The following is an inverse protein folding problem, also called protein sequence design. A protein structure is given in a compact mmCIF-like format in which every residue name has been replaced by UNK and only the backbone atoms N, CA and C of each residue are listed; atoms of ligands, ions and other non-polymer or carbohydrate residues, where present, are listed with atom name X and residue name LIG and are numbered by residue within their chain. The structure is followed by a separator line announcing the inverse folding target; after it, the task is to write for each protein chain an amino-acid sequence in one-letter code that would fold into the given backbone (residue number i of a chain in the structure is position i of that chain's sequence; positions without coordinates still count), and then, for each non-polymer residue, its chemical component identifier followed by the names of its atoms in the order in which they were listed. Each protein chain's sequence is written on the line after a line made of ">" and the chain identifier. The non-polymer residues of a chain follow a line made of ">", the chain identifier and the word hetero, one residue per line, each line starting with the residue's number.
data_IF_866119843928
#
_entry.id   IF_866119843928
#
_cell.length_a   1.000
_cell.length_b   1.000
_cell.length_c   1.000
_cell.angle_alpha   90.00
_cell.angle_beta   90.00
_cell.angle_gamma   90.00
#
_symmetry.space_group_name_H-M   'P 1'
#
loop_
_entity.id
_entity.type
_entity.pdbx_description
1 polymer ?
#
# COMPACT_ATOMS: atom_id res chain seq x y z
N UNK A 1 -8.96 -17.97 8.29
CA UNK A 1 -9.82 -18.32 6.81
C UNK A 1 -8.79 -19.13 5.67
N UNK A 2 -9.57 -19.93 5.72
CA UNK A 2 -8.73 -20.72 4.52
C UNK A 2 -8.68 -20.22 3.40
N UNK A 3 -9.12 -19.12 3.06
CA UNK A 3 -7.96 -18.63 1.36
C UNK A 3 -7.58 -17.11 1.94
N UNK A 4 -6.55 -16.70 1.03
CA UNK A 4 -5.99 -15.23 1.32
C UNK A 4 -6.92 -14.13 1.19
N UNK A 5 -6.81 -13.27 2.08
CA UNK A 5 -7.84 -12.31 2.45
C UNK A 5 -7.71 -11.54 1.07
N UNK A 6 -6.99 -11.30 0.39
CA UNK A 6 -6.44 -10.42 -1.15
C UNK A 6 -7.87 -11.29 -1.95
N UNK A 7 -8.24 -12.40 -1.83
CA UNK A 7 -8.92 -12.98 -3.03
C UNK A 7 -10.41 -12.95 -2.43
N UNK A 8 -10.82 -13.05 -1.49
CA UNK A 8 -11.97 -12.22 -0.72
C UNK A 8 -12.73 -11.02 -1.96
N UNK A 9 -14.00 -11.81 -2.11
CA UNK A 9 -15.23 -11.27 -2.83
C UNK A 9 -15.48 -9.32 -2.30
N UNK A 10 -15.62 -8.39 -2.42
CA UNK A 10 -15.92 -7.11 -2.14
C UNK A 10 -16.96 -6.75 -3.38
N UNK A 11 -18.33 -7.17 -3.70
CA UNK A 11 -18.86 -6.92 -4.75
C UNK A 11 -18.54 -7.94 -6.38
N UNK A 12 -18.41 -6.81 -7.20
CA UNK A 12 -17.70 -8.15 -8.26
C UNK A 12 -16.31 -7.89 -8.48
N UNK A 13 -15.67 -7.79 -7.59
CA UNK A 13 -14.01 -7.47 -7.44
C UNK A 13 -13.78 -8.57 -6.52
N UNK A 14 -12.27 -8.65 -6.41
CA UNK A 14 -11.59 -8.95 -5.08
C UNK A 14 -10.38 -7.98 -4.17
N UNK A 15 -10.70 -8.23 -3.11
CA UNK A 15 -10.02 -7.01 -2.02
C UNK A 15 -8.59 -6.50 -3.10
N UNK A 16 -8.00 -7.14 -3.36
CA UNK A 16 -6.97 -6.86 -4.10
C UNK A 16 -6.80 -5.73 -5.11
N UNK A 17 -7.97 -6.13 -6.10
CA UNK A 17 -8.43 -5.51 -7.55
C UNK A 17 -9.25 -4.11 -6.72
N UNK A 18 -9.81 -4.09 -5.69
CA UNK A 18 -10.15 -2.76 -5.44
C UNK A 18 -9.06 -2.33 -4.91
N UNK A 19 -7.88 -2.38 -4.36
CA UNK A 19 -6.61 -1.72 -3.62
C UNK A 19 -6.00 -0.79 -4.85
N UNK A 20 -5.71 -1.74 -6.04
CA UNK A 20 -4.86 -1.67 -7.33
C UNK A 20 -6.35 -0.69 -8.01
N UNK A 21 -7.02 -0.82 -8.47
CA UNK A 21 -7.97 -0.07 -9.21
C UNK A 21 -7.63 1.58 -8.63
N UNK A 22 -7.94 1.53 -7.44
CA UNK A 22 -7.88 2.99 -6.26
C UNK A 22 -6.00 3.83 -6.48
N UNK A 23 -5.07 2.86 -6.96
CA UNK A 23 -4.01 3.33 -7.00
C UNK A 23 -3.42 3.61 -8.85
N UNK A 24 -4.70 2.72 -9.21
CA UNK A 24 -4.70 3.18 -10.91
C UNK A 24 -5.11 3.98 -11.16
N UNK A 25 -6.53 4.47 -10.36
CA UNK A 25 -7.35 5.59 -10.51
C UNK A 25 -7.25 7.12 -10.12
N UNK A 26 -5.74 6.70 -9.15
CA UNK A 26 -5.46 8.02 -8.60
C UNK A 26 -3.87 8.71 -10.05
N UNK A 27 -4.01 7.67 -11.04
CA UNK A 27 -2.99 8.35 -11.80
C UNK A 27 -1.86 7.71 -11.42
N UNK A 28 -1.19 6.76 -10.91
CA UNK A 28 -0.08 6.20 -10.54
C UNK A 28 0.37 5.50 -11.50
N UNK A 29 1.63 5.11 -12.41
CA UNK A 29 1.66 4.43 -13.46
C UNK A 29 2.72 3.59 -12.93
N UNK A 30 4.00 3.60 -12.48
CA UNK A 30 4.72 2.08 -12.00
C UNK A 30 4.28 1.65 -10.84
N UNK A 31 3.77 1.08 -10.70
CA UNK A 31 3.19 0.18 -9.47
C UNK A 31 3.60 -1.39 -9.58
N UNK A 32 3.99 -1.49 -8.33
CA UNK A 32 4.70 -2.90 -8.51
C UNK A 32 3.85 -3.67 -7.46
N UNK A 33 3.58 -5.09 -7.41
CA UNK A 33 3.23 -5.99 -6.45
C UNK A 33 3.70 -7.08 -6.16
N UNK A 34 3.73 -7.15 -5.00
CA UNK A 34 4.93 -8.31 -4.42
C UNK A 34 3.97 -9.57 -4.09
N UNK A 35 4.49 -10.37 -4.55
CA UNK A 35 3.48 -11.56 -4.23
C UNK A 35 4.53 -12.72 -3.97
N UNK A 36 3.99 -13.47 -2.78
CA UNK A 36 4.20 -14.50 -1.79
C UNK A 36 4.62 -15.29 -2.80
N UNK A 37 5.57 -16.71 -2.64
CA UNK A 37 5.70 -17.70 -3.30
C UNK A 37 4.56 -18.60 -4.00
N UNK A 38 3.52 -18.66 -3.29
CA UNK A 38 2.55 -19.71 -3.59
C UNK A 38 1.31 -18.64 -4.45
N UNK A 39 1.36 -17.19 -4.69
CA UNK A 39 0.06 -16.56 -4.73
C UNK A 39 -0.30 -16.82 -6.29
N UNK A 40 0.15 -17.35 -6.73
CA UNK A 40 -0.90 -17.85 -8.11
C UNK A 40 -1.94 -17.64 -8.71
N UNK A 41 -3.03 -17.81 -7.71
CA UNK A 41 -4.21 -17.04 -7.32
C UNK A 41 -4.07 -15.82 -7.73
N UNK A 42 -3.72 -14.82 -6.62
CA UNK A 42 -3.30 -13.57 -6.89
C UNK A 42 -2.81 -13.08 -8.01
N UNK A 43 -1.99 -13.79 -8.31
CA UNK A 43 -1.48 -13.19 -9.94
C UNK A 43 -2.34 -13.18 -10.67
N UNK A 44 -3.11 -13.99 -10.66
CA UNK A 44 -4.30 -14.68 -12.16
C UNK A 44 -5.27 -13.68 -11.45
N UNK A 45 -5.93 -12.93 -10.37
CA UNK A 45 -6.41 -12.04 -10.09
C UNK A 45 -6.50 -10.67 -10.02
N UNK A 46 -4.79 -10.64 -10.57
CA UNK A 46 -4.72 -9.03 -10.96
C UNK A 46 -4.00 -8.99 -12.54
N UNK A 47 -4.61 -10.12 -13.55
CA UNK A 47 -4.00 -10.41 -14.54
C UNK A 47 -4.45 -9.06 -15.63
N UNK A 48 -4.17 -8.87 -16.87
CA UNK A 48 -4.65 -7.68 -17.46
C UNK A 48 -4.47 -6.24 -16.52
N UNK A 49 -4.07 -5.84 -15.24
CA UNK A 49 -4.04 -4.85 -15.17
C UNK A 49 -2.25 -4.30 -15.19
N UNK A 50 -2.18 -2.95 -15.60
CA UNK A 50 -0.86 -2.41 -15.56
C UNK A 50 0.03 -1.98 -14.72
N UNK A 51 0.34 -3.66 -14.06
CA UNK A 51 1.09 -3.55 -13.03
C UNK A 51 2.57 -4.84 -13.25
N UNK A 52 3.55 -3.98 -12.61
CA UNK A 52 4.95 -4.99 -12.13
C UNK A 52 4.39 -6.20 -11.38
N UNK A 53 5.13 -7.55 -11.40
CA UNK A 53 5.10 -8.00 -10.09
C UNK A 53 6.26 -8.48 -9.88
N UNK A 54 6.52 -8.99 -8.47
CA UNK A 54 8.04 -9.30 -7.80
C UNK A 54 7.58 -10.79 -7.02
N UNK A 55 8.34 -11.31 -6.47
CA UNK A 55 7.93 -12.85 -6.25
C UNK A 55 8.97 -12.72 -4.78
N UNK A 56 8.22 -12.36 -3.32
CA UNK A 56 9.09 -13.12 -2.56
C UNK A 56 9.02 -14.32 -2.36
N UNK A 57 9.70 -15.30 -2.18
CA UNK A 57 9.72 -16.61 -2.02
C UNK A 57 10.07 -17.06 -0.83
N UNK A 58 10.25 -16.66 0.51
CA UNK A 58 10.44 -16.46 1.71
C UNK A 58 9.51 -16.48 2.66
N UNK A 59 8.52 -17.46 3.05
CA UNK A 59 7.45 -16.90 3.64
C UNK A 59 7.41 -16.73 5.06
N UNK A 60 8.94 -16.72 5.44
CA UNK A 60 8.94 -16.48 6.85
C UNK A 60 9.10 -14.88 6.90
N UNK A 61 9.78 -14.18 5.69
CA UNK A 61 10.05 -12.92 5.73
C UNK A 61 9.01 -11.97 6.42
N UNK A 62 9.79 -10.58 6.74
CA UNK A 62 8.97 -9.65 6.66
C UNK A 62 8.17 -8.83 6.09
N UNK A 63 7.78 -7.92 6.18
CA UNK A 63 7.01 -6.96 5.17
C UNK A 63 8.38 -6.37 4.37
N UNK A 64 9.11 -5.68 5.15
CA UNK A 64 10.39 -5.10 4.62
C UNK A 64 11.48 -5.93 3.16
N UNK A 65 10.93 -6.98 3.39
CA UNK A 65 11.80 -8.08 2.13
C UNK A 65 10.62 -7.39 1.00
N UNK A 66 9.61 -7.58 1.80
CA UNK A 66 9.13 -7.34 -0.13
C UNK A 66 8.62 -5.97 -0.14
N UNK A 67 9.46 -4.93 0.77
CA UNK A 67 9.66 -3.94 0.33
C UNK A 67 10.73 -3.28 -0.39
N UNK A 68 12.15 -4.62 -0.46
CA UNK A 68 13.17 -4.36 -0.61
C UNK A 68 12.81 -5.05 -2.03
N UNK A 69 12.14 -5.67 -2.54
CA UNK A 69 11.80 -6.25 -3.84
C UNK A 69 11.27 -5.36 -4.18
N UNK A 70 10.48 -4.71 -3.94
CA UNK A 70 9.47 -4.19 -4.89
C UNK A 70 10.34 -3.18 -5.39
N UNK A 71 11.16 -2.05 -4.26
CA UNK A 71 11.77 -1.06 -4.73
C UNK A 71 12.77 -1.50 -6.02
N UNK A 72 13.16 -2.39 -6.24
CA UNK A 72 14.08 -3.20 -6.95
C UNK A 72 13.75 -3.08 -8.47
N UNK A 73 11.98 -3.01 -8.72
CA UNK A 73 11.37 -3.22 -9.87
C UNK A 73 10.48 -1.86 -9.90
N UNK A 74 10.86 -0.87 -9.29
CA UNK A 74 10.33 0.98 -9.68
C UNK A 74 11.43 1.79 -9.95
N UNK A 75 10.70 2.27 -11.06
CA UNK A 75 12.21 3.13 -12.08
C UNK A 75 13.00 4.21 -10.91
N UNK A 76 14.44 3.96 -11.47
CA UNK A 76 15.20 4.51 -10.81
C UNK A 76 15.06 6.12 -10.90
N UNK A 77 14.42 6.15 -12.14
CA UNK A 77 13.86 7.92 -11.63
C UNK A 77 12.66 8.57 -11.19
N UNK A 78 12.42 7.47 -10.10
CA UNK A 78 10.88 7.64 -9.20
C UNK A 78 11.33 8.71 -8.12
N UNK A 79 11.17 9.99 -7.64
CA UNK A 79 12.02 10.63 -6.54
C UNK A 79 11.24 10.52 -5.17
N UNK A 80 9.75 9.54 -5.47
CA UNK A 80 8.71 9.00 -4.13
C UNK A 80 8.26 7.75 -4.30
N UNK A 81 8.18 7.16 -2.99
CA UNK A 81 7.71 5.43 -3.44
C UNK A 81 6.62 5.58 -2.01
N UNK A 82 5.07 5.15 -2.50
CA UNK A 82 3.79 5.10 -2.10
C UNK A 82 3.61 3.42 -1.69
N UNK A 83 4.01 3.41 -0.46
CA UNK A 83 3.94 2.13 0.25
C UNK A 83 2.66 1.84 0.34
N UNK A 84 1.58 0.61 0.02
CA UNK A 84 -0.11 0.26 -0.16
C UNK A 84 0.01 -1.15 0.16
N UNK A 85 -0.88 -1.15 1.97
CA UNK A 85 -0.92 -2.66 1.52
C UNK A 85 -2.19 -2.84 1.12
N UNK A 86 -2.10 -4.36 0.62
CA UNK A 86 -3.00 -5.18 0.03
C UNK A 86 -4.69 -5.60 0.50
N UNK A 87 -5.05 -5.13 1.98
CA UNK A 87 -6.13 -5.08 3.20
C UNK A 87 -6.82 -3.83 2.81
N UNK A 88 -6.82 -3.11 2.37
CA UNK A 88 -7.57 -1.53 2.56
C UNK A 88 -7.16 -1.43 0.91
N UNK A 89 -9.54 -2.56 0.60
CA UNK A 89 -10.12 -1.89 -0.61
C UNK A 89 -10.47 -0.55 -0.41
N UNK A 90 -10.82 0.13 0.94
CA UNK A 90 -11.80 1.50 0.74
C UNK A 90 -10.72 2.37 0.70
N UNK A 91 -9.71 2.85 0.63
CA UNK A 91 -8.88 3.66 0.67
C UNK A 91 -8.85 4.57 -1.10
N UNK A 92 -9.20 5.46 -1.26
CA UNK A 92 -10.11 6.44 -2.43
C UNK A 92 -8.95 6.65 -3.26
N UNK A 93 -9.02 7.08 -4.81
CA UNK A 93 -8.38 7.34 -5.20
C UNK A 93 -7.87 9.18 -5.06
N UNK A 94 -8.84 9.61 -4.54
CA UNK A 94 -8.79 11.04 -4.31
C UNK A 94 -7.62 11.21 -2.81
N UNK A 95 -7.81 10.58 -2.11
CA UNK A 95 -6.72 10.51 -0.76
C UNK A 95 -5.55 10.19 -1.40
N UNK A 96 -5.52 8.88 -2.21
CA UNK A 96 -4.25 9.12 -2.90
C UNK A 96 -3.55 9.94 -3.50
N UNK A 97 -4.38 10.48 -4.76
CA UNK A 97 -3.64 12.40 -4.64
C UNK A 97 -3.46 12.93 -3.93
N UNK A 98 -4.31 13.13 -2.65
CA UNK A 98 -4.03 14.26 -1.92
C UNK A 98 -2.50 13.73 -0.90
N UNK A 99 -2.55 12.55 -0.40
CA UNK A 99 -1.32 12.29 -0.31
C UNK A 99 0.03 12.58 -1.27
N UNK A 100 -0.06 12.42 -2.82
CA UNK A 100 1.09 12.64 -3.61
C UNK A 100 0.95 14.26 -3.76
N UNK A 101 0.08 15.16 -3.79
CA UNK A 101 0.02 16.13 -4.24
C UNK A 101 0.75 17.08 -2.54
N UNK A 102 0.52 16.67 -1.35
CA UNK A 102 1.24 16.61 0.00
C UNK A 102 2.61 16.70 0.08
N UNK A 103 3.19 15.63 -1.37
CA UNK A 103 4.65 15.44 -0.97
C UNK A 103 5.49 16.56 -1.91
N UNK A 104 4.19 17.35 -2.98
CA UNK A 104 4.67 17.84 -3.85
C UNK A 104 5.33 19.60 -2.77
N UNK A 105 4.64 19.73 -2.00
CA UNK A 105 4.72 20.81 -1.25
C UNK A 105 5.46 20.84 -0.06
N UNK A 106 5.84 18.82 0.39
CA UNK A 106 6.97 18.68 1.26
C UNK A 106 7.77 17.71 0.62
N UNK A 107 8.95 17.85 -0.18
CA UNK A 107 9.63 16.68 -0.89
C UNK A 107 10.75 16.80 0.45
N UNK A 108 11.06 15.10 0.33
CA UNK A 108 11.82 14.66 1.45
C UNK A 108 11.44 14.76 2.99
N UNK A 109 9.75 14.85 2.95
CA UNK A 109 9.06 14.21 4.08
C UNK A 109 8.57 13.45 3.91
N UNK A 110 8.37 12.46 5.20
CA UNK A 110 7.33 11.17 4.80
C UNK A 110 6.10 11.53 4.94
N UNK A 111 4.89 11.36 3.86
CA UNK A 111 3.53 11.77 4.25
C UNK A 111 2.87 10.58 5.01
N UNK A 112 2.01 10.52 6.15
CA UNK A 112 1.04 9.93 6.15
C UNK A 112 -0.30 10.44 6.68
N UNK A 113 -1.15 9.92 6.02
CA UNK A 113 -2.81 10.45 6.18
C UNK A 113 -3.16 9.71 7.59
N UNK A 114 -4.34 10.36 7.79
CA UNK A 114 -4.45 10.73 9.18
C UNK A 114 -6.00 10.41 8.77
N UNK A 115 -6.78 9.74 9.99
CA UNK A 115 -8.53 9.74 10.02
C UNK A 115 -8.70 9.72 11.54
N UNK A 116 -9.41 10.81 11.83
CA UNK A 116 -10.16 11.18 13.08
C UNK A 116 -8.55 10.77 14.16
N UNK A 117 -7.26 11.73 13.45
CA UNK A 117 -6.24 11.29 14.50
C UNK A 117 -5.46 10.21 14.62
N UNK A 118 -5.94 9.46 13.76
CA UNK A 118 -5.30 7.56 13.77
C UNK A 118 -4.44 7.60 12.63
N UNK A 119 -3.13 7.24 12.28
CA UNK A 119 -2.42 7.03 11.54
C UNK A 119 -2.58 5.92 10.71
N UNK A 120 -2.66 5.88 9.57
CA UNK A 120 -2.99 5.09 8.52
C UNK A 120 -2.14 4.86 7.48
N UNK A 121 -2.59 4.18 5.90
CA UNK A 121 -2.04 3.68 5.27
C UNK A 121 -2.82 4.23 3.65
N UNK A 122 -2.28 4.54 2.23
CA UNK A 122 -0.99 4.26 2.47
C UNK A 122 0.11 5.59 2.99
N UNK A 123 0.82 4.84 3.17
CA UNK A 123 2.64 6.08 3.55
C UNK A 123 3.81 6.24 2.06
N UNK A 124 3.95 7.48 2.09
CA UNK A 124 4.53 7.84 1.08
C UNK A 124 6.04 8.09 1.66
N UNK A 125 6.73 8.00 0.91
CA UNK A 125 8.41 8.23 1.28
C UNK A 125 9.20 8.42 0.09
N UNK A 126 10.15 9.21 0.44
CA UNK A 126 11.36 9.92 -0.32
C UNK A 126 12.30 8.51 -0.71
N UNK A 127 12.33 8.43 -1.91
CA UNK A 127 12.95 7.55 -2.44
C UNK A 127 14.04 7.24 -1.37
N UNK A 128 15.37 8.25 -1.10
CA UNK A 128 16.53 8.21 -0.64
C UNK A 128 16.09 7.89 1.05
N UNK A 129 15.09 8.12 1.71
CA UNK A 129 14.51 7.87 2.77
C UNK A 129 14.40 6.10 3.19
N UNK A 130 13.11 5.84 1.73
CA UNK A 130 12.62 4.42 1.79
C UNK A 130 13.66 3.21 1.53
N UNK A 131 15.41 3.77 0.99
CA UNK A 131 15.74 2.83 0.68
C UNK A 131 16.71 2.54 2.19
N UNK A 132 16.51 2.67 2.75
CA UNK A 132 17.54 2.26 4.25
C UNK A 132 16.78 1.56 4.51
N UNK A 133 15.48 0.65 3.90
CA UNK A 133 15.18 -0.30 4.14
C UNK A 133 15.97 -1.78 3.42
N UNK A 134 16.51 -1.22 2.47
CA UNK A 134 17.66 -1.95 1.77
C UNK A 134 18.88 -2.43 2.55
N UNK A 135 19.29 -1.43 3.89
CA UNK A 135 20.31 -0.92 4.91
C UNK A 135 19.83 -2.41 6.03
N UNK A 136 18.81 -3.21 6.06
CA UNK A 136 17.80 -4.20 6.89
C UNK A 136 17.39 -3.39 7.90
N UNK A 137 17.11 -2.55 7.89
CA UNK A 137 15.44 -1.36 8.52
C UNK A 137 14.29 -1.96 7.95
N UNK A 138 13.58 -1.81 8.90
CA UNK A 138 11.94 -2.25 8.83
C UNK A 138 11.12 -0.34 8.87
N UNK A 139 10.19 -0.45 7.75
CA UNK A 139 10.07 0.67 7.77
C UNK A 139 9.16 1.37 9.00
N UNK A 140 9.03 0.73 10.00
CA UNK A 140 8.62 1.70 11.16
C UNK A 140 9.95 2.00 12.23
N UNK A 141 11.00 1.87 11.79
CA UNK A 141 12.33 2.10 12.42
C UNK A 141 12.99 3.38 11.10
N UNK A 142 12.58 3.29 9.90
CA UNK A 142 12.53 4.45 9.09
C UNK A 142 11.63 5.72 9.25
N UNK A 143 10.72 5.23 9.84
CA UNK A 143 9.50 6.11 10.21
C UNK A 143 10.17 6.99 11.17
N UNK A 144 10.50 6.16 12.32
CA UNK A 144 10.97 6.39 13.67
C UNK A 144 12.57 7.97 13.99
N UNK A 145 13.35 7.16 12.27
CA UNK A 145 14.59 7.67 12.69
C UNK A 145 14.21 8.94 11.96
N UNK A 146 13.20 9.21 11.16
CA UNK A 146 13.16 10.52 10.17
C UNK A 146 11.61 11.26 10.80
N UNK A 147 11.25 10.63 12.12
CA UNK A 147 10.34 11.54 13.11
C UNK A 147 10.21 13.13 13.02
N UNK A 148 11.29 13.94 12.80
CA UNK A 148 11.10 15.20 12.45
C UNK A 148 10.80 15.55 11.01
N UNK A 149 10.89 14.82 9.84
CA UNK A 149 9.77 14.75 8.43
C UNK A 149 9.34 14.14 8.16
N UNK A 150 8.45 13.60 9.10
CA UNK A 150 6.89 12.76 9.14
C UNK A 150 5.66 14.51 8.99
N UNK A 151 5.41 14.54 7.83
CA UNK A 151 4.06 15.07 7.56
C UNK A 151 2.87 14.29 7.59
N UNK A 152 1.92 14.62 8.68
CA UNK A 152 0.36 13.50 9.12
C UNK A 152 -0.49 15.08 8.32
N UNK A 153 -1.23 13.97 7.69
CA UNK A 153 -2.24 15.23 6.72
C UNK A 153 -3.26 14.47 7.09
N UNK A 154 -4.26 15.46 7.90
CA UNK A 154 -5.96 14.85 7.94
C UNK A 154 -6.60 14.75 5.99
N UNK A 155 -7.22 13.29 6.38
CA UNK A 155 -8.29 13.21 5.10
C UNK A 155 -9.33 12.68 5.65
N UNK A 156 -10.47 13.09 4.60
CA UNK A 156 -12.14 12.30 5.02
C UNK A 156 -12.06 11.06 4.34
N UNK A 157 -11.29 9.61 4.63
CA UNK A 157 -11.41 8.78 4.34
C UNK A 157 -10.83 7.42 5.62
N UNK A 158 -11.79 7.18 6.23
CA UNK A 158 -11.82 5.86 6.92
C UNK A 158 -11.00 4.80 6.11
N UNK A 159 -11.11 4.57 4.96
CA UNK A 159 -10.11 3.53 4.49
C UNK A 159 -8.61 3.62 4.76
N UNK A 160 -8.25 4.29 5.07
CA UNK A 160 -6.93 4.59 5.31
C UNK A 160 -6.31 3.99 7.12
N UNK A 161 -7.76 3.75 7.59
CA UNK A 161 -7.17 2.97 8.72
C UNK A 161 -8.60 1.43 8.98
N UNK A 162 -8.82 1.10 7.93
CA UNK A 162 -9.40 0.09 7.97
C UNK A 162 -8.99 -1.16 7.35
N UNK A 163 -8.40 -2.23 7.91
CA UNK A 163 -7.88 -3.13 7.33
C UNK A 163 -9.30 -4.43 7.26
N UNK A 164 -8.36 -5.54 6.77
CA UNK A 164 -9.25 -6.78 6.75
C UNK A 164 -8.87 -8.17 7.69
N UNK A 165 -8.54 -7.88 8.30
CA UNK A 165 -8.22 -8.81 9.31
C UNK A 165 -8.77 -10.11 10.28
N UNK A 166 -9.61 -9.29 10.32
CA UNK A 166 -11.30 -10.39 10.93
C UNK A 166 -12.15 -10.40 9.99
N UNK A 167 -12.84 -11.45 9.77
CA UNK A 167 -13.65 -12.34 9.63
C UNK A 167 -15.33 -10.54 9.65
N UNK A 168 -15.09 -10.37 11.20
CA UNK A 168 -16.43 -8.89 11.29
C UNK A 168 -15.71 -7.76 10.76
N UNK A 169 -14.45 -7.19 10.17
CA UNK A 169 -13.82 -6.30 9.42
C UNK A 169 -14.60 -6.64 7.89
N UNK A 170 -14.17 -7.99 7.45
CA UNK A 170 -14.61 -8.05 6.35
C UNK A 170 -16.08 -7.92 5.90
N UNK A 171 -16.71 -8.87 6.91
CA UNK A 171 -18.38 -8.76 6.91
C UNK A 171 -18.79 -6.77 6.63
N UNK A 172 -18.24 -6.35 7.65
CA UNK A 172 -18.72 -5.09 7.96
C UNK A 172 -18.33 -4.14 6.41
N UNK A 173 -17.18 -4.01 5.97
CA UNK A 173 -16.63 -3.44 4.86
C UNK A 173 -17.39 -4.05 3.54
N UNK A 174 -17.90 -5.45 3.31
CA UNK A 174 -18.98 -6.00 2.11
C UNK A 174 -19.99 -5.52 2.20
N UNK A 175 -21.04 -5.29 3.04
CA UNK A 175 -21.94 -4.18 3.51
C UNK A 175 -21.98 -2.75 2.57
N UNK A 176 -20.53 -2.57 2.26
CA UNK A 176 -20.82 -1.01 0.92
C UNK A 176 -20.86 -1.33 -0.08
N UNK A 177 -20.62 -2.48 -0.38
CA UNK A 177 -20.63 -3.12 -1.82
C UNK A 177 -21.67 -3.63 -2.38
N UNK A 178 -22.48 -3.64 -1.57
CA UNK A 178 -24.21 -4.26 -1.75
C UNK A 178 -25.01 -3.15 -2.48
#
# INVERSE_FOLDING_TARGET
>A
MGRPKQLLSLGPKTVIRHCLDSIIGAGLKDIVVVLGGDDGAIAGAIDGLPVKTAENRDPGSEMAESVRLGLRQIDAASTAVLVCLSDHPLVSPETIRTIVAAYGGHPGGIIIPLYKGRRGHPTLFPRTVIEEVVSGRNLREVITGHSGDVLSIEVNDEGVVLDLDTPEEYERVKGRFI
#
